data_IF_394825638384
#
_entry.id   IF_394825638384
#
_cell.length_a   1.000
_cell.length_b   1.000
_cell.length_c   1.000
_cell.angle_alpha   90.00
_cell.angle_beta   90.00
_cell.angle_gamma   90.00
#
_symmetry.space_group_name_H-M   'P 1'
#
loop_
_entity.id
_entity.type
_entity.pdbx_description
1 polymer ?
#
# COMPACT_ATOMS: atom_id res chain seq x y z
N UNK A 1 10.88 14.92 -8.97
CA UNK A 1 11.34 15.41 -7.82
C UNK A 1 10.68 16.78 -7.64
N UNK A 2 10.04 17.59 -6.24
CA UNK A 2 9.46 18.26 -6.53
C UNK A 2 9.98 19.15 -5.50
N UNK A 3 10.08 20.59 -6.07
CA UNK A 3 10.45 21.84 -5.84
C UNK A 3 10.56 22.30 -4.18
N UNK A 4 9.04 21.66 -4.31
CA UNK A 4 8.19 22.61 -2.88
C UNK A 4 8.91 22.03 -1.54
N UNK A 5 10.14 22.58 -1.44
CA UNK A 5 11.05 22.59 -0.04
C UNK A 5 11.04 23.27 1.06
N UNK A 6 11.65 23.18 2.36
CA UNK A 6 11.66 24.31 2.93
C UNK A 6 12.67 23.80 4.53
N UNK A 7 12.58 24.28 5.57
CA UNK A 7 13.38 23.75 6.54
C UNK A 7 13.32 22.44 6.65
N UNK A 8 12.43 21.57 6.79
CA UNK A 8 12.40 20.36 7.04
C UNK A 8 13.45 19.51 6.17
N UNK A 9 14.52 18.60 6.73
CA UNK A 9 15.45 17.81 6.34
C UNK A 9 14.46 16.57 5.52
N UNK A 10 15.00 15.58 4.33
CA UNK A 10 14.84 14.76 4.39
C UNK A 10 15.24 13.70 6.00
N UNK A 11 15.13 12.39 6.28
CA UNK A 11 15.33 11.66 7.35
C UNK A 11 16.39 10.78 6.78
N UNK A 12 17.60 10.94 7.42
CA UNK A 12 18.97 10.44 7.00
C UNK A 12 18.88 9.10 6.87
N UNK A 13 18.37 8.37 8.25
CA UNK A 13 18.63 7.49 8.41
C UNK A 13 17.02 6.66 8.89
N UNK A 14 16.66 5.79 8.38
CA UNK A 14 14.99 5.21 8.74
C UNK A 14 15.55 3.50 9.75
N UNK A 15 15.22 3.29 10.83
CA UNK A 15 15.56 2.94 11.94
C UNK A 15 14.80 1.29 11.86
N UNK A 16 13.36 1.66 11.68
CA UNK A 16 12.63 0.63 12.26
C UNK A 16 11.96 0.04 10.84
N UNK A 17 12.59 0.20 9.86
CA UNK A 17 12.34 -0.44 8.01
C UNK A 17 13.54 -0.27 7.71
N UNK A 18 13.94 -1.32 6.57
CA UNK A 18 14.82 -0.81 5.40
C UNK A 18 14.74 -0.39 4.52
N UNK A 19 14.74 0.78 3.91
CA UNK A 19 14.34 1.52 2.49
C UNK A 19 15.62 1.67 1.43
N UNK A 20 15.67 0.88 0.44
CA UNK A 20 16.15 1.16 -0.88
C UNK A 20 15.52 1.68 -1.39
N UNK A 21 16.34 2.91 -2.33
CA UNK A 21 15.64 3.68 -3.87
C UNK A 21 16.68 3.21 -5.13
N UNK A 22 16.16 2.59 -5.58
CA UNK A 22 16.48 2.69 -7.23
C UNK A 22 15.52 2.91 -8.28
N UNK A 23 16.75 3.71 -9.19
CA UNK A 23 15.44 4.28 -10.16
C UNK A 23 14.33 4.56 -10.28
N UNK A 24 14.07 5.18 -9.37
CA UNK A 24 12.39 5.85 -8.59
C UNK A 24 11.68 4.85 -8.35
N UNK A 25 12.22 3.46 -8.22
CA UNK A 25 11.56 2.49 -7.35
C UNK A 25 11.74 2.39 -5.87
N UNK A 26 10.90 2.39 -4.70
CA UNK A 26 10.98 2.45 -3.35
C UNK A 26 11.04 0.94 -3.09
N UNK A 27 12.22 0.82 -2.33
CA UNK A 27 11.32 -1.16 -1.67
C UNK A 27 11.63 -1.02 -0.01
N UNK A 28 10.32 -0.96 0.24
CA UNK A 28 10.73 -0.79 2.18
C UNK A 28 10.43 -2.41 2.28
N UNK A 29 11.32 -2.76 3.40
CA UNK A 29 11.27 -3.88 3.87
C UNK A 29 11.19 -4.05 5.12
N UNK A 30 10.10 -4.82 5.88
CA UNK A 30 9.76 -4.38 7.41
C UNK A 30 11.35 -5.30 8.14
N UNK A 31 11.41 -4.68 9.25
CA UNK A 31 12.57 -5.19 10.12
C UNK A 31 11.71 -6.48 10.73
N UNK A 32 12.60 -7.46 11.64
CA UNK A 32 12.57 -8.51 12.25
C UNK A 32 11.59 -9.54 11.63
N UNK A 33 12.67 -10.79 11.07
CA UNK A 33 12.00 -11.57 10.02
C UNK A 33 12.24 -12.72 11.20
N UNK A 34 12.20 -12.77 12.44
CA UNK A 34 12.87 -13.48 13.34
C UNK A 34 11.56 -13.60 13.87
N UNK A 35 10.96 -12.63 13.90
CA UNK A 35 9.89 -12.36 14.81
C UNK A 35 8.41 -12.20 13.96
N UNK A 36 8.57 -13.06 12.53
CA UNK A 36 7.79 -12.89 11.38
C UNK A 36 7.01 -11.59 10.59
N UNK A 37 8.04 -10.32 11.06
CA UNK A 37 8.07 -8.77 10.78
C UNK A 37 7.01 -8.03 11.85
N UNK A 38 6.68 -9.01 12.99
CA UNK A 38 5.83 -7.80 13.86
C UNK A 38 6.04 -6.64 13.62
N UNK A 39 5.33 -5.55 13.78
CA UNK A 39 4.87 -4.33 14.07
C UNK A 39 5.16 -3.70 15.03
N UNK A 40 5.88 -2.41 15.44
CA UNK A 40 6.54 -1.94 16.38
C UNK A 40 5.64 -0.77 16.35
N UNK A 41 5.80 -0.08 17.45
CA UNK A 41 4.92 1.76 17.66
C UNK A 41 6.46 2.50 16.62
N UNK A 42 7.34 2.10 17.03
CA UNK A 42 8.96 2.63 15.91
C UNK A 42 7.94 2.46 14.40
N UNK A 43 7.58 1.05 13.70
CA UNK A 43 7.73 0.93 12.35
C UNK A 43 6.68 1.71 11.90
N UNK A 44 4.96 1.93 12.66
CA UNK A 44 4.53 2.71 12.41
C UNK A 44 4.21 3.97 12.05
N UNK A 45 5.55 4.55 12.93
CA UNK A 45 5.77 5.78 12.51
C UNK A 45 6.60 6.16 11.71
N UNK A 46 7.42 5.26 11.29
CA UNK A 46 8.59 5.39 10.27
C UNK A 46 7.63 4.91 8.96
N UNK A 47 6.74 4.14 8.84
CA UNK A 47 5.76 4.05 7.67
C UNK A 47 5.31 5.43 7.39
N UNK A 48 4.36 6.01 8.72
CA UNK A 48 3.72 7.18 8.52
C UNK A 48 4.57 8.39 7.86
N UNK A 49 5.66 8.47 8.32
CA UNK A 49 6.41 9.73 8.30
C UNK A 49 7.45 9.65 6.88
N UNK A 50 7.65 8.10 6.41
CA UNK A 50 8.17 7.61 5.20
C UNK A 50 7.21 7.97 4.05
N UNK A 51 5.96 8.26 4.39
CA UNK A 51 5.36 8.02 2.91
C UNK A 51 4.69 9.32 2.61
N UNK A 52 4.80 9.65 4.25
CA UNK A 52 4.67 11.77 3.76
C UNK A 52 6.11 12.17 3.61
N UNK A 53 6.79 11.94 3.35
CA UNK A 53 8.18 11.89 2.61
C UNK A 53 8.21 11.81 1.61
N UNK A 54 8.46 11.06 1.25
CA UNK A 54 8.37 10.06 -0.35
C UNK A 54 6.83 11.18 -0.87
N UNK A 55 5.74 11.58 -0.56
CA UNK A 55 4.90 11.89 -1.13
C UNK A 55 5.23 13.21 -1.32
N UNK A 56 5.51 14.07 -0.51
CA UNK A 56 5.80 15.37 -1.14
C UNK A 56 7.39 15.86 -1.60
N UNK A 57 7.87 14.75 -1.82
CA UNK A 57 9.14 14.81 -2.68
C UNK A 57 9.15 14.51 -3.99
N UNK A 58 8.01 13.33 -4.51
CA UNK A 58 7.82 13.00 -5.22
C UNK A 58 8.71 12.48 -6.20
N UNK A 59 9.86 11.90 -5.48
CA UNK A 59 11.25 11.21 -5.66
C UNK A 59 11.11 10.35 -6.07
N UNK A 60 9.99 9.03 -5.89
CA UNK A 60 9.23 7.17 -6.67
C UNK A 60 8.36 7.69 -7.40
N UNK A 61 8.66 6.89 -8.15
CA UNK A 61 7.38 6.84 -8.85
C UNK A 61 6.41 5.38 -8.92
N UNK A 62 6.53 4.72 -7.89
CA UNK A 62 6.63 3.48 -7.37
C UNK A 62 7.19 2.59 -6.00
N UNK A 63 6.31 2.12 -5.58
CA UNK A 63 7.27 1.65 -3.73
C UNK A 63 6.67 0.00 -3.92
N UNK A 64 7.33 -0.82 -3.28
CA UNK A 64 7.39 -2.39 -2.88
C UNK A 64 7.30 -1.92 -1.66
N UNK A 65 6.50 -2.79 -1.02
CA UNK A 65 6.23 -3.08 0.24
C UNK A 65 6.28 -4.25 0.65
N UNK A 66 7.20 -5.35 1.37
CA UNK A 66 8.12 -6.55 1.68
C UNK A 66 7.90 -7.07 3.19
N UNK A 67 8.34 -8.10 3.61
CA UNK A 67 8.78 -8.55 4.59
C UNK A 67 9.93 -10.06 4.22
N UNK A 68 11.00 -10.00 5.22
CA UNK A 68 12.03 -10.69 5.08
C UNK A 68 11.83 -12.29 5.56
N UNK A 69 12.22 -13.22 5.84
CA UNK A 69 12.08 -14.86 6.19
C UNK A 69 10.56 -15.60 5.75
N UNK A 70 9.98 -16.28 6.73
CA UNK A 70 9.04 -17.03 6.47
C UNK A 70 7.42 -16.28 6.37
N UNK A 71 7.88 -15.01 6.20
CA UNK A 71 6.79 -14.21 5.89
C UNK A 71 6.43 -12.87 5.35
N UNK A 72 5.27 -12.22 5.08
CA UNK A 72 5.36 -10.71 4.89
C UNK A 72 4.97 -10.26 6.55
N UNK A 73 3.94 -10.05 6.98
CA UNK A 73 3.84 -9.44 8.40
C UNK A 73 2.79 -10.17 9.54
N UNK A 74 3.15 -10.56 10.59
CA UNK A 74 2.61 -10.78 11.55
C UNK A 74 1.63 -9.98 12.09
N UNK A 75 1.02 -8.68 11.60
CA UNK A 75 0.25 -7.60 12.85
C UNK A 75 1.42 -7.02 13.48
N UNK A 76 0.68 -6.20 14.54
CA UNK A 76 1.31 -5.93 15.89
C UNK A 76 2.10 -7.00 16.58
N UNK A 77 3.06 -6.22 17.07
CA UNK A 77 3.75 -7.29 18.48
C UNK A 77 2.74 -7.42 19.34
N UNK A 78 2.55 -8.65 19.83
CA UNK A 78 1.79 -8.83 21.05
C UNK A 78 2.76 -8.05 22.34
N UNK A 79 3.31 -8.10 22.57
CA UNK A 79 3.95 -8.13 23.91
C UNK A 79 4.08 -6.37 23.66
N UNK A 80 5.24 -5.79 22.60
CA UNK A 80 5.61 -4.58 22.63
C UNK A 80 4.04 -3.68 22.14
N UNK A 81 3.40 -4.14 21.65
CA UNK A 81 2.29 -3.19 20.80
C UNK A 81 0.57 -3.81 22.25
N UNK A 82 0.25 -4.82 22.19
CA UNK A 82 -0.88 -4.92 23.25
C UNK A 82 -0.38 -5.04 24.65
N UNK A 83 0.76 -4.67 24.81
CA UNK A 83 0.62 -5.46 26.45
C UNK A 83 1.51 -4.14 26.52
N UNK A 84 2.07 -3.42 25.84
CA UNK A 84 2.34 -1.57 26.30
C UNK A 84 0.80 -1.05 26.23
N UNK A 85 -0.12 -1.36 25.44
CA UNK A 85 -1.44 -0.65 25.34
C UNK A 85 -2.36 -0.52 26.72
N UNK A 86 -1.84 -1.88 27.01
CA UNK A 86 -2.95 -1.77 28.46
C UNK A 86 -3.01 -0.76 29.72
N UNK A 87 -1.23 -0.23 29.63
CA UNK A 87 -0.90 0.65 30.63
C UNK A 87 -1.30 1.87 30.16
N UNK A 88 -1.92 2.47 29.36
CA UNK A 88 -1.43 3.19 28.31
C UNK A 88 -2.97 4.19 28.79
N UNK A 89 -2.89 5.70 28.91
CA UNK A 89 -4.30 6.19 28.73
C UNK A 89 -4.90 6.47 27.55
N UNK A 90 -6.42 6.98 27.66
CA UNK A 90 -7.26 7.00 26.53
C UNK A 90 -6.56 7.74 25.49
N UNK A 91 -5.69 9.04 25.39
CA UNK A 91 -5.38 9.62 24.75
C UNK A 91 -4.47 9.28 24.09
N UNK A 92 -3.49 8.18 24.67
CA UNK A 92 -1.85 7.76 23.93
C UNK A 92 -2.93 6.44 22.86
N UNK A 93 -3.82 6.06 23.69
CA UNK A 93 -4.89 4.80 22.44
C UNK A 93 -5.55 5.18 21.94
N UNK A 94 -5.81 6.46 21.77
CA UNK A 94 -6.63 7.33 20.70
C UNK A 94 -5.52 7.46 19.24
N UNK A 95 -4.53 8.04 19.94
CA UNK A 95 -3.58 8.43 18.76
C UNK A 95 -2.77 7.52 18.34
N UNK A 96 -2.37 6.13 18.69
CA UNK A 96 -2.22 5.49 18.69
C UNK A 96 -2.90 4.63 17.55
N UNK A 97 -4.34 4.46 17.60
CA UNK A 97 -5.09 3.66 16.49
C UNK A 97 -5.66 4.76 15.69
N UNK A 98 -5.22 6.39 15.80
CA UNK A 98 -5.29 6.75 14.61
C UNK A 98 -3.95 7.04 13.53
N UNK A 99 -3.09 6.68 14.06
CA UNK A 99 -1.49 6.75 13.41
C UNK A 99 -1.59 5.05 12.87
N UNK A 100 -1.77 4.41 13.22
CA UNK A 100 -2.56 2.94 12.31
C UNK A 100 -2.99 3.44 10.75
N UNK A 101 -4.66 3.98 10.96
CA UNK A 101 -5.13 4.84 10.67
C UNK A 101 -4.42 5.54 9.48
N UNK A 102 -3.84 6.25 9.90
CA UNK A 102 -3.03 7.56 8.80
C UNK A 102 -2.00 6.27 8.21
N UNK A 103 -1.47 5.14 8.81
CA UNK A 103 -0.53 4.73 7.60
C UNK A 103 -1.37 4.03 6.66
N UNK A 104 -2.32 3.55 6.72
CA UNK A 104 -3.28 3.17 5.54
C UNK A 104 -3.81 4.00 4.67
N UNK A 105 -4.26 4.89 5.37
CA UNK A 105 -4.46 6.57 4.33
C UNK A 105 -3.29 6.77 3.73
N UNK A 106 -2.49 6.88 3.85
CA UNK A 106 -1.18 7.50 3.80
C UNK A 106 -0.85 6.41 2.18
N UNK A 107 -0.99 5.33 2.66
CA UNK A 107 -0.96 4.20 1.18
C UNK A 107 -2.04 4.17 0.38
N UNK A 108 -2.93 4.49 0.43
CA UNK A 108 -4.10 5.10 -0.41
C UNK A 108 -4.47 6.42 -1.12
N UNK A 109 -3.52 7.40 -0.58
CA UNK A 109 -2.92 8.78 -1.32
C UNK A 109 -1.71 9.03 -1.64
N UNK A 110 -0.68 7.92 -1.69
CA UNK A 110 0.40 8.67 -2.12
C UNK A 110 0.23 8.89 -3.21
N UNK A 111 1.15 9.94 -4.03
CA UNK A 111 0.84 9.83 -5.40
C UNK A 111 1.90 8.88 -6.16
N UNK A 112 1.84 7.92 -6.09
CA UNK A 112 2.44 6.54 -6.99
C UNK A 112 1.56 5.07 -6.17
N UNK A 113 1.92 4.61 -6.98
CA UNK A 113 1.24 2.85 -7.00
C UNK A 113 2.74 2.51 -5.88
N UNK A 114 1.20 1.24 -4.89
CA UNK A 114 2.20 0.85 -4.01
C UNK A 114 2.03 -0.76 -4.76
N UNK A 115 3.42 -1.70 -4.42
CA UNK A 115 2.73 -3.24 -4.77
C UNK A 115 3.41 -3.90 -3.48
N UNK A 116 2.07 -4.75 -2.78
CA UNK A 116 2.81 -5.57 -1.58
C UNK A 116 3.41 -6.86 -1.98
N UNK A 117 4.50 -7.00 -1.56
CA UNK A 117 4.97 -8.53 -2.16
C UNK A 117 4.88 -9.46 -0.63
N UNK A 118 3.78 -10.40 -1.11
CA UNK A 118 3.16 -11.34 0.04
C UNK A 118 3.70 -12.89 -0.08
N UNK A 119 4.49 -12.93 0.83
CA UNK A 119 4.27 -15.02 1.20
C UNK A 119 4.31 -15.22 2.29
N UNK A 120 4.39 -16.19 2.93
CA UNK A 120 4.03 -17.03 4.40
C UNK A 120 2.47 -15.88 4.71
N UNK A 121 2.93 -15.04 5.96
CA UNK A 121 1.74 -14.87 6.93
C UNK A 121 1.41 -13.38 6.36
N UNK A 122 0.20 -12.45 6.35
CA UNK A 122 0.01 -11.31 5.95
C UNK A 122 -0.92 -11.65 6.96
N UNK A 123 -1.08 -11.45 8.34
CA UNK A 123 -2.00 -11.05 9.33
C UNK A 123 -2.23 -9.61 10.15
N UNK A 124 -3.66 -9.41 10.87
CA UNK A 124 -4.02 -8.12 11.80
C UNK A 124 -3.38 -7.24 10.59
N UNK A 125 -2.38 -6.23 11.06
CA UNK A 125 -2.22 -5.27 10.30
C UNK A 125 -1.67 -5.23 9.15
N UNK A 126 -0.80 -6.89 9.01
CA UNK A 126 -0.01 -6.73 8.18
C UNK A 126 -1.07 -7.30 6.46
N UNK A 127 -1.96 -7.83 6.96
CA UNK A 127 -3.29 -8.32 6.31
C UNK A 127 -3.79 -6.94 6.09
N UNK A 128 -4.31 -5.93 6.11
CA UNK A 128 -4.82 -4.47 6.36
C UNK A 128 -3.61 -3.46 5.36
N UNK A 129 -2.12 -4.12 5.70
CA UNK A 129 -1.29 -2.70 4.98
C UNK A 129 -1.19 -3.50 3.71
N UNK A 130 -1.46 -4.89 3.31
CA UNK A 130 -1.40 -5.66 1.78
C UNK A 130 -2.83 -5.12 1.12
N UNK A 131 -3.82 -5.38 1.94
CA UNK A 131 -5.20 -4.88 1.28
C UNK A 131 -5.24 -3.43 0.68
N UNK A 132 -4.78 -2.72 1.43
CA UNK A 132 -4.47 -1.16 1.56
C UNK A 132 -3.55 -0.39 -0.16
N UNK A 133 -2.49 -1.70 -0.21
CA UNK A 133 -1.73 -1.81 -1.45
C UNK A 133 -2.62 -1.75 -2.75
N UNK A 134 -2.43 -0.84 -3.63
CA UNK A 134 -2.85 -1.24 -5.10
C UNK A 134 -2.60 -2.56 -5.56
N UNK A 135 -1.70 -2.43 -5.16
CA UNK A 135 -1.88 -4.56 -5.88
C UNK A 135 -1.13 -5.48 -4.97
N UNK A 136 -1.29 -6.38 -4.92
CA UNK A 136 -1.05 -7.29 -4.34
C UNK A 136 -0.26 -9.03 -4.90
N UNK A 137 0.33 -9.20 -5.21
CA UNK A 137 1.43 -10.27 -5.41
C UNK A 137 1.82 -10.94 -4.67
N UNK A 138 1.43 -12.47 -4.80
CA UNK A 138 1.15 -13.22 -4.11
C UNK A 138 1.95 -14.40 -4.42
N UNK A 139 2.59 -15.27 -3.66
CA UNK A 139 3.32 -16.77 -4.05
C UNK A 139 2.20 -17.61 -3.15
N UNK A 140 1.95 -19.35 -3.67
CA UNK A 140 1.46 -20.23 -3.32
C UNK A 140 0.95 -19.92 -1.82
N UNK A 141 2.34 -19.83 -0.93
CA UNK A 141 2.24 -20.02 0.43
C UNK A 141 1.45 -18.69 1.29
N UNK A 142 1.08 -17.69 0.33
CA UNK A 142 0.55 -16.61 1.22
C UNK A 142 -0.55 -16.91 2.20
N UNK A 143 -0.95 -16.46 3.00
CA UNK A 143 -2.20 -16.54 3.94
C UNK A 143 -2.58 -14.97 4.55
N UNK A 144 -3.76 -14.87 4.33
CA UNK A 144 -4.68 -13.95 4.52
C UNK A 144 -5.18 -13.50 5.87
N UNK A 145 -5.12 -13.01 7.18
CA UNK A 145 -5.86 -13.30 8.27
C UNK A 145 -5.89 -12.45 8.68
N UNK A 146 -7.47 -11.67 8.88
CA UNK A 146 -8.19 -10.53 9.58
C UNK A 146 -8.49 -10.11 10.97
N UNK A 147 -7.79 -11.18 11.84
CA UNK A 147 -7.75 -11.59 13.08
C UNK A 147 -8.13 -11.27 14.37
N UNK A 148 -8.48 -9.67 14.47
CA UNK A 148 -8.45 -9.27 15.30
C UNK A 148 -9.56 -9.18 16.58
N UNK A 149 -10.57 -9.79 15.72
CA UNK A 149 -11.54 -10.33 16.91
C UNK A 149 -11.23 -11.41 17.98
N UNK A 150 -10.22 -12.08 17.66
CA UNK A 150 -8.88 -12.92 18.23
C UNK A 150 -8.09 -12.71 19.31
N UNK A 151 -8.10 -11.09 19.35
CA UNK A 151 -7.59 -10.39 20.33
C UNK A 151 -8.33 -9.74 21.13
N UNK A 152 -9.77 -9.52 20.89
CA UNK A 152 -10.82 -8.76 21.79
C UNK A 152 -11.38 -7.38 21.27
N UNK A 153 -10.54 -7.30 19.98
CA UNK A 153 -11.08 -6.07 19.27
C UNK A 153 -12.16 -5.59 17.64
N UNK A 154 -12.29 -4.58 17.47
CA UNK A 154 -13.45 -5.11 16.44
C UNK A 154 -12.36 -5.10 15.11
N UNK A 155 -13.24 -5.99 14.15
CA UNK A 155 -12.62 -6.33 12.56
C UNK A 155 -12.67 -4.57 11.75
N UNK A 156 -12.68 -3.67 12.54
CA UNK A 156 -12.76 -2.41 11.50
C UNK A 156 -11.69 -2.02 12.35
N UNK A 157 -10.45 -2.54 12.07
CA UNK A 157 -9.16 -1.97 12.75
C UNK A 157 -8.18 -1.21 11.54
N UNK A 158 -7.63 -0.02 12.01
CA UNK A 158 -6.92 0.43 10.56
C UNK A 158 -7.63 0.69 8.99
N UNK A 159 -9.03 0.44 9.13
CA UNK A 159 -9.45 0.87 8.09
C UNK A 159 -9.92 -0.17 7.51
N UNK A 160 -9.81 -1.56 7.69
CA UNK A 160 -9.79 -2.65 7.08
C UNK A 160 -11.69 -2.93 6.65
N UNK A 161 -12.36 -2.50 7.79
CA UNK A 161 -13.83 -2.56 7.16
C UNK A 161 -14.08 -2.22 6.41
N UNK A 162 -13.65 -0.36 5.51
CA UNK A 162 -13.87 -0.07 4.82
C UNK A 162 -13.57 -0.35 3.55
N UNK A 163 -12.12 -0.66 3.77
CA UNK A 163 -11.81 -1.49 2.12
C UNK A 163 -12.01 -2.84 2.21
N UNK A 164 -12.06 -3.94 2.63
CA UNK A 164 -12.17 -5.19 2.27
C UNK A 164 -13.76 -5.49 1.91
N UNK A 165 -14.64 -4.73 2.32
CA UNK A 165 -15.84 -4.65 1.12
C UNK A 165 -15.92 -4.42 0.16
N UNK A 166 -15.06 -3.92 -0.44
CA UNK A 166 -14.90 -3.17 -1.77
C UNK A 166 -14.16 -3.80 -2.38
N UNK A 167 -13.08 -4.14 -1.99
CA UNK A 167 -12.15 -5.70 -3.03
C UNK A 167 -13.18 -7.17 -2.64
N UNK A 168 -13.63 -7.48 -2.09
CA UNK A 168 -14.21 -8.94 -1.97
C UNK A 168 -15.64 -8.86 -1.81
N UNK A 169 -16.51 -7.74 -1.66
CA UNK A 169 -17.25 -7.82 -1.66
C UNK A 169 -18.56 -8.13 0.33
N UNK A 170 -19.36 -7.20 0.36
CA UNK A 170 -19.53 -7.51 1.65
C UNK A 170 -19.60 -8.69 2.74
N UNK A 171 -20.63 -9.64 1.82
CA UNK A 171 -20.18 -11.17 2.04
C UNK A 171 -19.05 -11.90 2.70
N UNK A 172 -18.05 -12.00 1.85
CA UNK A 172 -16.74 -12.55 2.54
C UNK A 172 -16.05 -11.24 3.01
N UNK A 173 -16.20 -10.09 3.44
CA UNK A 173 -15.64 -8.73 3.87
C UNK A 173 -16.08 -9.27 5.28
N UNK A 174 -17.83 -9.50 5.53
CA UNK A 174 -18.20 -9.99 6.78
C UNK A 174 -17.71 -11.17 8.02
N UNK A 175 -17.58 -12.07 6.61
CA UNK A 175 -17.12 -13.37 7.33
C UNK A 175 -15.43 -12.93 7.57
N UNK A 176 -14.74 -12.83 7.15
CA UNK A 176 -13.11 -12.44 7.02
C UNK A 176 -13.19 -11.75 8.77
N UNK A 177 -13.37 -10.78 8.37
CA UNK A 177 -13.23 -9.45 9.63
C UNK A 177 -14.11 -10.41 11.12
N UNK A 178 -15.05 -10.91 10.90
CA UNK A 178 -15.66 -11.84 12.30
C UNK A 178 -15.63 -12.46 12.73
N UNK A 179 -14.89 -13.92 12.19
CA UNK A 179 -14.16 -14.91 12.32
C UNK A 179 -12.22 -14.95 12.81
N UNK A 180 -12.16 -14.06 11.57
CA UNK A 180 -10.84 -13.58 11.49
C UNK A 180 -9.87 -15.70 10.80
N UNK A 181 -10.38 -16.17 10.20
CA UNK A 181 -10.23 -17.16 9.95
C UNK A 181 -9.15 -16.90 8.55
N UNK A 182 -7.87 -17.87 8.83
CA UNK A 182 -6.99 -17.46 7.34
C UNK A 182 -7.60 -17.77 6.21
N UNK A 183 -7.35 -16.97 4.87
CA UNK A 183 -7.49 -17.46 3.36
C UNK A 183 -6.07 -17.66 2.76
N UNK A 184 -6.23 -18.91 2.61
CA UNK A 184 -5.35 -19.13 1.34
C UNK A 184 -5.03 -18.86 0.10
N UNK A 185 -3.76 -18.74 -0.70
CA UNK A 185 -4.04 -17.77 -1.82
C UNK A 185 -5.23 -18.59 -2.80
N UNK A 186 -5.62 -20.05 -2.75
CA UNK A 186 -6.38 -20.42 -4.02
C UNK A 186 -7.82 -19.21 -3.60
N UNK A 187 -8.24 -19.13 -1.87
CA UNK A 187 -9.39 -18.39 -2.19
C UNK A 187 -9.00 -17.15 -2.05
N UNK A 188 -7.86 -16.64 -1.63
CA UNK A 188 -7.88 -14.91 -1.97
C UNK A 188 -7.70 -14.54 -3.15
N UNK A 189 -7.48 -15.35 -4.26
CA UNK A 189 -6.98 -15.06 -5.52
C UNK A 189 -8.91 -15.35 -5.76
N UNK A 190 -9.94 -16.40 -5.93
CA UNK A 190 -11.01 -16.58 -6.42
C UNK A 190 -11.81 -15.48 -5.60
N UNK A 191 -11.82 -14.77 -4.72
CA UNK A 191 -12.24 -13.50 -3.78
C UNK A 191 -11.59 -12.15 -4.53
N UNK A 192 -10.84 -12.00 -5.35
CA UNK A 192 -10.37 -10.86 -5.55
C UNK A 192 -9.20 -10.19 -4.43
N UNK A 193 -8.65 -10.80 -3.66
CA UNK A 193 -7.49 -10.61 -2.75
C UNK A 193 -6.50 -10.15 -3.67
N UNK A 194 -5.92 -11.04 -4.26
CA UNK A 194 -4.67 -11.68 -5.05
C UNK A 194 -4.69 -10.33 -6.70
N UNK A 195 -3.37 -10.00 -6.86
CA UNK A 195 -3.81 -8.74 -8.04
C UNK A 195 -3.04 -9.69 -9.01
N UNK A 196 -2.34 -10.56 -8.72
CA UNK A 196 -0.97 -11.42 -9.76
C UNK A 196 -0.65 -12.63 -8.79
N UNK A 197 -0.90 -14.02 -8.68
CA UNK A 197 0.01 -15.01 -8.44
C UNK A 197 1.17 -15.77 -9.14
N UNK A 198 2.12 -15.84 -8.13
CA UNK A 198 3.30 -16.16 -8.75
C UNK A 198 3.73 -17.80 -8.65
N UNK A 199 4.81 -18.19 -8.82
CA UNK A 199 5.18 -19.43 -8.70
C UNK A 199 5.71 -19.30 -7.04
N UNK A 200 5.79 -20.72 -6.52
CA UNK A 200 6.33 -20.44 -5.41
C UNK A 200 7.80 -19.43 -4.71
N UNK A 201 7.62 -18.29 -3.61
CA UNK A 201 9.32 -17.93 -3.60
C UNK A 201 9.06 -16.47 -4.59
N UNK A 202 8.15 -16.76 -5.72
CA UNK A 202 8.19 -15.47 -6.71
C UNK A 202 7.87 -14.67 -6.32
N UNK A 203 6.80 -13.82 -5.19
CA UNK A 203 6.44 -12.57 -5.03
C UNK A 203 7.33 -11.40 -5.26
N UNK A 204 8.11 -11.72 -4.23
CA UNK A 204 9.19 -10.40 -4.20
C UNK A 204 10.01 -9.93 -5.67
N UNK A 205 10.70 -10.46 -7.14
CA UNK A 205 11.06 -10.64 -7.94
C UNK A 205 9.50 -9.70 -8.91
N UNK A 206 8.28 -11.01 -8.69
CA UNK A 206 7.48 -10.13 -9.70
C UNK A 206 6.75 -8.91 -9.24
N UNK A 207 7.08 -8.45 -7.72
CA UNK A 207 6.47 -7.26 -7.50
C UNK A 207 7.94 -6.34 -8.00
N UNK A 208 8.51 -6.45 -8.03
CA UNK A 208 10.09 -6.03 -8.58
C UNK A 208 9.89 -5.13 -10.15
N UNK A 209 9.68 -6.30 -10.45
CA UNK A 209 9.54 -6.41 -12.01
C UNK A 209 7.91 -5.41 -12.27
N UNK A 210 6.91 -6.01 -11.38
CA UNK A 210 5.63 -4.81 -11.76
C UNK A 210 6.34 -3.32 -11.11
N UNK A 211 6.83 -3.24 -10.46
CA UNK A 211 6.94 -1.85 -9.39
C UNK A 211 8.18 -1.25 -10.83
N UNK A 212 9.48 -1.66 -11.48
CA UNK A 212 9.86 -1.31 -12.61
C UNK A 212 8.99 -0.93 -13.38
N UNK A 213 7.56 -1.71 -14.06
CA UNK A 213 7.10 -1.57 -15.42
C UNK A 213 6.54 -0.19 -14.75
N UNK A 214 5.76 0.23 -13.79
CA UNK A 214 5.39 1.43 -13.26
C UNK A 214 6.08 2.50 -13.17
N UNK A 215 7.20 2.66 -12.57
CA UNK A 215 7.87 3.61 -12.69
C UNK A 215 8.48 3.78 -14.20
N UNK A 216 8.58 3.06 -14.92
CA UNK A 216 8.94 3.11 -16.50
C UNK A 216 7.97 3.82 -17.58
N UNK A 217 6.70 4.01 -16.72
CA UNK A 217 5.54 4.04 -17.23
C UNK A 217 5.30 5.86 -17.11
N UNK A 218 3.81 6.39 -17.87
CA UNK A 218 3.27 7.71 -17.11
C UNK A 218 3.17 7.97 -16.16
N UNK A 219 3.98 8.13 -15.09
CA UNK A 219 3.88 8.52 -13.60
C UNK A 219 3.03 9.46 -13.19
N UNK A 220 2.61 10.53 -13.99
CA UNK A 220 1.33 11.46 -13.76
C UNK A 220 0.14 10.70 -14.00
N UNK A 221 0.09 10.13 -15.06
CA UNK A 221 -1.38 9.76 -15.27
C UNK A 221 -1.48 8.27 -14.21
N UNK A 222 -0.56 7.77 -13.60
CA UNK A 222 -0.80 6.52 -13.11
C UNK A 222 -1.07 7.06 -11.82
N UNK A 223 -0.31 8.24 -11.20
CA UNK A 223 -0.98 8.87 -10.18
C UNK A 223 -1.94 9.35 -9.97
N UNK A 224 -2.40 10.07 -11.14
CA UNK A 224 -4.28 10.33 -10.98
C UNK A 224 -5.42 9.09 -11.47
N UNK A 225 -4.94 7.92 -11.88
CA UNK A 225 -5.69 6.85 -11.66
C UNK A 225 -5.40 7.03 -10.45
N UNK A 226 -5.12 6.46 -9.44
CA UNK A 226 -4.52 6.24 -8.24
C UNK A 226 -5.46 6.79 -6.91
N UNK A 227 -5.89 8.16 -7.33
CA UNK A 227 -6.47 9.69 -6.84
C UNK A 227 -7.72 9.37 -7.39
N UNK A 228 -8.28 9.05 -8.58
CA UNK A 228 -9.43 8.94 -8.71
C UNK A 228 -10.27 7.81 -8.42
N UNK A 229 -10.00 6.89 -8.70
CA UNK A 229 -10.14 5.91 -7.95
C UNK A 229 -10.44 5.58 -6.65
N UNK A 230 -9.29 6.45 -5.49
CA UNK A 230 -9.74 6.33 -4.16
C UNK A 230 -10.81 7.73 -3.81
N UNK A 231 -10.64 8.20 -4.63
CA UNK A 231 -11.39 9.98 -4.07
C UNK A 231 -13.74 9.26 -4.68
N UNK A 232 -13.18 8.67 -5.46
CA UNK A 232 -14.51 8.12 -6.47
C UNK A 232 -15.34 7.32 -5.54
N UNK A 233 -14.61 6.68 -4.74
CA UNK A 233 -15.01 5.67 -3.72
C UNK A 233 -15.88 6.25 -2.61
N UNK A 234 -16.06 7.33 -2.40
CA UNK A 234 -17.31 8.35 -2.08
C UNK A 234 -17.34 9.52 -2.29
N UNK A 235 -17.52 9.59 -3.34
CA UNK A 235 -18.46 10.30 -4.42
C UNK A 235 -19.54 9.83 -5.12
N UNK A 236 -20.42 10.42 -5.30
CA UNK A 236 -21.70 10.59 -6.02
C UNK A 236 -21.28 10.53 -7.63
N UNK A 237 -22.02 10.05 -8.57
CA UNK A 237 -21.80 9.61 -9.95
C UNK A 237 -21.36 11.38 -10.61
N UNK A 238 -22.70 11.82 -10.50
CA UNK A 238 -22.32 13.22 -11.09
C UNK A 238 -20.78 14.25 -10.49
N UNK A 239 -20.54 14.34 -9.36
CA UNK A 239 -19.07 14.61 -9.06
C UNK A 239 -18.07 14.16 -9.74
N UNK A 240 -17.90 12.50 -9.78
CA UNK A 240 -17.04 12.21 -10.29
C UNK A 240 -16.89 12.26 -11.87
N UNK A 241 -17.48 12.10 -12.43
CA UNK A 241 -17.62 12.71 -13.94
C UNK A 241 -16.94 14.07 -14.02
N UNK A 242 -17.41 14.85 -13.29
CA UNK A 242 -16.86 16.53 -13.28
C UNK A 242 -15.20 16.39 -13.01
N UNK A 243 -14.84 15.48 -11.59
CA UNK A 243 -13.33 15.56 -11.62
C UNK A 243 -12.63 14.32 -12.39
N UNK A 244 -13.42 13.60 -13.28
CA UNK A 244 -12.30 13.00 -14.54
C UNK A 244 -12.74 14.18 -15.46
N UNK A 245 -13.62 15.04 -15.73
CA UNK A 245 -13.09 15.94 -17.18
C UNK A 245 -12.08 16.79 -16.64
N UNK A 246 -11.95 17.33 -15.03
CA UNK A 246 -11.03 17.82 -14.90
C UNK A 246 -9.95 17.20 -14.78
N UNK A 247 -9.74 16.36 -14.61
CA UNK A 247 -8.23 15.31 -14.75
C UNK A 247 -7.95 15.19 -15.96
N UNK A 248 -9.02 14.59 -16.41
CA UNK A 248 -8.49 14.56 -18.02
C UNK A 248 -7.51 15.57 -18.75
N UNK A 249 -8.54 16.98 -18.81
CA UNK A 249 -8.25 18.12 -19.32
C UNK A 249 -6.89 18.77 -18.84
N UNK A 250 -6.76 18.13 -17.87
CA UNK A 250 -5.23 18.40 -17.31
C UNK A 250 -3.95 17.83 -18.05
N UNK A 251 -4.15 16.30 -17.94
CA UNK A 251 -3.49 15.34 -18.44
C UNK A 251 -3.29 15.53 -20.11
N UNK A 252 -4.39 16.14 -20.94
CA UNK A 252 -4.42 16.13 -22.28
C UNK A 252 -3.15 17.59 -22.53
N UNK A 253 -2.94 18.26 -21.50
CA UNK A 253 -1.96 19.91 -21.80
C UNK A 253 -0.61 19.07 -21.48
N UNK A 254 -0.40 17.59 -20.46
CA UNK A 254 1.10 17.14 -20.58
C UNK A 254 1.57 16.53 -21.91
N UNK A 255 3.22 16.75 -21.21
CA UNK A 255 3.92 16.30 -22.22
C UNK A 255 3.93 14.62 -22.98
N UNK A 256 3.52 13.71 -21.59
CA UNK A 256 3.54 12.41 -21.72
C UNK A 256 1.90 11.85 -22.81
N UNK A 257 0.85 13.23 -22.95
CA UNK A 257 -0.27 12.84 -23.31
C UNK A 257 0.09 13.27 -25.53
N UNK A 258 1.21 14.18 -25.42
CA UNK A 258 1.80 14.77 -26.67
C UNK A 258 2.55 13.81 -27.21
N UNK A 259 3.82 12.80 -26.97
CA UNK A 259 4.61 11.85 -26.52
C UNK A 259 4.01 10.90 -27.16
N UNK A 260 2.64 10.47 -26.67
CA UNK A 260 2.02 9.21 -27.30
C UNK A 260 1.73 9.63 -28.51
N UNK A 261 0.86 10.30 -28.81
CA UNK A 261 0.78 10.98 -30.42
C UNK A 261 1.72 10.60 -31.49
N UNK A 262 3.21 11.22 -30.95
CA UNK A 262 3.89 11.40 -31.85
C UNK A 262 5.03 9.61 -31.54
N UNK A 263 4.66 9.01 -30.55
CA UNK A 263 5.69 7.42 -30.73
C UNK A 263 4.61 6.93 -32.01
N UNK A 264 3.17 7.26 -31.36
CA UNK A 264 2.47 6.44 -32.32
C UNK A 264 2.29 6.89 -34.04
N UNK A 265 2.80 8.05 -33.97
CA UNK A 265 2.73 8.34 -35.40
C UNK A 265 4.26 7.71 -36.02
N UNK A 266 5.18 7.97 -35.61
CA UNK A 266 6.44 7.47 -35.73
C UNK A 266 6.75 6.02 -35.58
N UNK A 267 5.58 5.12 -34.88
CA UNK A 267 5.65 3.86 -34.68
C UNK A 267 7.21 3.28 -33.86
N UNK A 268 7.16 4.30 -33.00
CA UNK A 268 8.49 3.91 -31.79
C UNK A 268 7.68 3.31 -30.41
N UNK A 269 8.61 2.91 -29.63
CA UNK A 269 7.77 2.85 -28.35
C UNK A 269 7.80 4.65 -27.77
N UNK A 270 6.61 5.00 -27.04
CA UNK A 270 7.31 6.29 -26.02
C UNK A 270 8.10 6.34 -25.08
N UNK A 271 8.61 7.54 -24.72
CA UNK A 271 9.38 7.94 -23.69
C UNK A 271 8.75 8.47 -22.59
N UNK A 272 8.18 8.31 -21.42
CA UNK A 272 7.52 8.73 -20.90
C UNK A 272 8.50 9.65 -19.75
N UNK A 273 7.98 10.84 -19.71
CA UNK A 273 8.56 11.89 -18.47
C UNK A 273 7.65 12.18 -17.43
N UNK A 274 6.10 11.68 -17.25
CA UNK A 274 5.56 11.50 -16.16
C UNK A 274 4.83 13.31 -15.53
N UNK A 275 4.69 13.99 -16.74
CA UNK A 275 4.39 15.26 -16.66
C UNK A 275 3.49 15.84 -18.12
#
# INVERSE_FOLDING_TARGET
>A
MSPFTGSATRTPDWRHLRLTVDEGVATVTLARPDRLNALTFGAYADLRDLLAELSRDKSVRALVLGGEGRGFCSGGDVDEIIGATLAMDTAQLLDFNRMTGQVVRAIRECPFPVIAAVHGVAAGAGAVLALASDFRVADPSARFSFLFTRVGLSGGDMGAAYLLPRVVGLGHATRLLMLGEPVRAPEAERIGLISELTDEGGAAQAAQTLARRLADGPALAYAQTKALLTSELDMPLAAAIELDASTQALLMNGEDYAEFHAAFTEKRPPKWQGR
#
